data_IF_596357397286
#
_entry.id   IF_596357397286
#
_cell.length_a   1.000
_cell.length_b   1.000
_cell.length_c   1.000
_cell.angle_alpha   90.00
_cell.angle_beta   90.00
_cell.angle_gamma   90.00
#
_symmetry.space_group_name_H-M   'P 1'
#
loop_
_entity.id
_entity.type
_entity.pdbx_description
1 polymer ?
#
# COMPACT_ATOMS: atom_id res chain seq x y z
N UNK A 1 17.30 9.31 -13.40
CA UNK A 1 16.26 9.63 -13.11
C UNK A 1 15.56 7.84 -13.01
N UNK A 2 15.10 7.37 -11.47
CA UNK A 2 14.70 5.89 -11.65
C UNK A 2 13.74 5.77 -12.08
N UNK A 3 13.90 4.42 -13.00
CA UNK A 3 12.72 3.78 -13.95
C UNK A 3 11.78 3.18 -13.00
N UNK A 4 11.09 3.39 -13.53
CA UNK A 4 9.66 2.70 -12.59
C UNK A 4 9.93 1.03 -11.69
N UNK A 5 10.53 0.67 -12.66
CA UNK A 5 11.33 -0.68 -11.93
C UNK A 5 12.04 -0.78 -10.44
N UNK A 6 12.42 0.22 -11.08
CA UNK A 6 13.53 0.31 -9.71
C UNK A 6 12.81 0.68 -8.50
N UNK A 7 11.81 1.69 -9.02
CA UNK A 7 10.99 2.49 -7.95
C UNK A 7 9.93 1.24 -7.28
N UNK A 8 9.98 0.40 -7.93
CA UNK A 8 8.89 -0.99 -7.68
C UNK A 8 9.75 -1.60 -6.62
N UNK A 9 10.48 -1.57 -7.13
CA UNK A 9 11.66 -2.77 -6.77
C UNK A 9 12.22 -2.23 -4.82
N UNK A 10 12.94 -1.00 -5.12
CA UNK A 10 13.05 -0.21 -4.29
C UNK A 10 12.17 -0.83 -3.09
N UNK A 11 10.51 -0.16 -3.34
CA UNK A 11 9.38 0.00 -2.53
C UNK A 11 9.51 -1.50 -1.33
N UNK A 12 9.26 -2.76 -2.50
CA UNK A 12 9.61 -3.77 -2.19
C UNK A 12 10.14 -4.37 -1.21
N UNK A 13 11.31 -3.86 -1.83
CA UNK A 13 12.69 -4.38 -0.76
C UNK A 13 12.61 -3.77 0.87
N UNK A 14 12.36 -2.38 0.49
CA UNK A 14 12.10 -1.61 2.07
C UNK A 14 10.76 -2.07 2.53
N UNK A 15 10.04 -2.67 1.99
CA UNK A 15 8.56 -3.21 3.05
C UNK A 15 9.40 -4.51 3.38
N UNK A 16 9.88 -5.52 2.54
CA UNK A 16 10.47 -6.89 2.76
C UNK A 16 11.57 -6.72 3.92
N UNK A 17 12.10 -5.70 3.81
CA UNK A 17 12.75 -5.42 5.15
C UNK A 17 12.14 -5.17 6.57
N UNK A 18 11.14 -4.82 6.57
CA UNK A 18 10.61 -4.34 7.96
C UNK A 18 9.08 -5.11 8.14
N UNK A 19 8.46 -6.21 7.18
CA UNK A 19 7.14 -6.76 7.30
C UNK A 19 7.19 -7.79 8.27
N UNK A 20 8.13 -8.48 8.72
CA UNK A 20 8.72 -9.73 9.26
C UNK A 20 8.86 -9.43 11.02
N UNK A 21 8.82 -10.45 11.29
CA UNK A 21 9.14 -10.63 12.62
C UNK A 21 10.18 -10.60 13.30
N UNK A 22 10.58 -9.69 14.24
CA UNK A 22 11.97 -9.73 14.51
C UNK A 22 13.07 -8.50 13.81
N UNK A 23 12.10 -8.19 13.09
CA UNK A 23 12.88 -7.02 12.20
C UNK A 23 13.99 -6.11 12.88
N UNK A 24 12.96 -5.67 14.06
CA UNK A 24 13.31 -4.67 14.99
C UNK A 24 14.95 -5.22 15.50
N UNK A 25 15.26 -6.56 15.54
CA UNK A 25 16.24 -6.95 16.55
C UNK A 25 17.77 -7.02 15.84
N UNK A 26 18.78 -6.31 15.72
CA UNK A 26 19.83 -6.21 15.63
C UNK A 26 21.06 -7.57 15.29
N UNK A 27 20.60 -8.95 15.92
CA UNK A 27 21.23 -9.75 16.04
C UNK A 27 20.87 -11.00 14.86
N UNK A 28 19.48 -10.59 14.43
CA UNK A 28 18.62 -11.31 13.72
C UNK A 28 18.86 -10.58 12.11
N UNK A 29 19.36 -9.73 12.11
CA UNK A 29 19.50 -9.38 10.51
C UNK A 29 20.79 -9.35 10.03
N UNK A 30 20.97 -9.53 9.12
CA UNK A 30 22.20 -10.24 7.98
C UNK A 30 22.89 -8.99 7.93
N UNK A 31 22.05 -7.36 7.79
CA UNK A 31 23.66 -6.24 7.86
C UNK A 31 23.52 -5.80 9.27
N UNK A 32 23.50 -6.29 10.35
CA UNK A 32 23.40 -6.01 12.19
C UNK A 32 22.72 -4.39 11.81
N UNK A 33 21.69 -4.28 11.51
CA UNK A 33 20.52 -3.12 11.15
C UNK A 33 19.38 -3.37 12.32
N UNK A 34 18.90 -2.75 13.22
CA UNK A 34 17.77 -2.77 14.05
C UNK A 34 16.40 -1.91 12.75
N UNK A 35 15.87 -2.54 12.36
CA UNK A 35 14.89 -1.88 11.75
C UNK A 35 13.14 -1.67 12.36
N UNK A 36 12.71 -1.20 13.09
CA UNK A 36 11.78 -0.32 13.62
C UNK A 36 10.96 0.51 12.97
N UNK A 37 9.17 -0.43 12.99
CA UNK A 37 8.63 0.25 11.95
C UNK A 37 7.40 0.60 13.05
N UNK A 38 7.80 1.15 13.95
CA UNK A 38 6.37 1.36 15.04
C UNK A 38 5.43 0.23 15.08
N UNK A 39 5.30 -0.97 15.05
CA UNK A 39 4.20 -2.25 15.05
C UNK A 39 4.52 -2.17 16.47
N UNK A 40 3.34 -3.16 16.88
CA UNK A 40 3.30 -3.19 18.55
C UNK A 40 3.76 -4.58 18.78
N UNK A 41 4.13 -5.49 17.74
CA UNK A 41 4.75 -6.76 17.72
C UNK A 41 6.35 -6.58 18.35
N UNK A 42 6.68 -5.29 17.75
CA UNK A 42 8.13 -4.95 18.54
C UNK A 42 8.54 -4.91 19.96
N UNK A 43 7.36 -4.51 20.23
CA UNK A 43 7.55 -4.82 22.17
C UNK A 43 7.67 -5.90 22.69
N UNK A 44 8.56 -6.55 23.22
CA UNK A 44 8.62 -8.11 23.76
C UNK A 44 9.68 -8.47 23.11
N UNK A 45 9.76 -9.89 23.65
CA UNK A 45 10.80 -10.78 22.74
C UNK A 45 9.79 -11.30 22.12
N UNK A 46 10.13 -11.97 20.71
CA UNK A 46 9.80 -12.61 19.83
C UNK A 46 9.50 -13.82 19.97
N UNK A 47 9.85 -15.07 20.69
CA UNK A 47 9.70 -16.05 21.03
C UNK A 47 8.57 -16.13 22.26
N UNK A 48 9.35 -15.71 23.35
CA UNK A 48 9.05 -15.73 24.84
C UNK A 48 7.72 -15.02 25.39
N UNK A 49 7.00 -13.88 24.48
CA UNK A 49 6.43 -12.98 24.67
C UNK A 49 4.96 -13.59 23.93
N UNK A 50 3.94 -13.49 24.69
CA UNK A 50 2.78 -13.31 23.54
C UNK A 50 2.25 -13.01 22.27
N UNK A 51 2.00 -13.70 21.58
CA UNK A 51 1.99 -13.61 20.38
C UNK A 51 1.15 -12.42 19.92
N UNK A 52 1.47 -11.17 19.75
CA UNK A 52 0.99 -10.23 19.05
C UNK A 52 0.65 -10.29 17.51
N UNK A 53 -0.41 -10.12 16.85
CA UNK A 53 -0.54 -10.37 15.45
C UNK A 53 -0.52 -9.08 15.00
N UNK A 54 0.54 -8.49 14.37
CA UNK A 54 0.74 -7.24 14.40
C UNK A 54 1.53 -6.67 12.52
N UNK A 55 0.81 -6.18 11.97
CA UNK A 55 1.88 -6.06 10.45
C UNK A 55 1.16 -5.75 9.88
N UNK A 56 2.33 -5.05 8.09
CA UNK A 56 1.59 -4.20 7.44
C UNK A 56 2.08 -5.04 6.12
N UNK A 57 2.05 -4.52 4.74
CA UNK A 57 2.05 -4.75 3.77
C UNK A 57 1.91 -3.48 2.92
N UNK A 58 2.40 -4.01 1.39
CA UNK A 58 2.17 -2.89 0.50
C UNK A 58 1.32 -3.56 -0.83
N UNK A 59 0.50 -3.07 -1.58
CA UNK A 59 -0.13 -3.43 -2.70
C UNK A 59 0.20 -2.50 -3.69
N UNK A 60 0.52 -2.31 -5.08
CA UNK A 60 0.40 -1.44 -5.95
C UNK A 60 -1.13 -1.57 -7.01
N UNK A 61 -1.45 -0.40 -6.86
CA UNK A 61 -2.75 -0.50 -8.46
C UNK A 61 -1.82 1.14 -9.08
N UNK A 62 -1.47 0.78 -10.08
CA UNK A 62 -0.99 1.70 -11.42
C UNK A 62 -0.01 2.88 -10.22
N UNK A 63 -0.36 4.05 -10.53
CA UNK A 63 0.87 5.05 -9.81
C UNK A 63 0.32 5.14 -8.10
N UNK A 64 -0.68 4.41 -7.91
CA UNK A 64 -1.01 4.26 -5.81
C UNK A 64 -0.13 3.02 -5.37
N UNK A 65 0.23 3.60 -4.35
CA UNK A 65 0.87 2.29 -3.11
C UNK A 65 -0.13 2.61 -2.17
N UNK A 66 -1.08 1.30 -2.10
CA UNK A 66 -2.06 0.65 -1.41
C UNK A 66 -1.10 0.20 0.54
N UNK A 67 -1.01 1.00 1.34
CA UNK A 67 -0.46 0.41 2.30
C UNK A 67 -1.19 -0.14 3.20
N UNK A 68 -1.37 -1.65 3.83
CA UNK A 68 -2.19 -2.16 4.78
C UNK A 68 -1.58 -2.53 5.75
N UNK A 69 -2.42 -2.28 6.52
CA UNK A 69 -2.25 -2.77 8.01
C UNK A 69 -3.39 -3.80 8.61
N UNK A 70 -2.50 -4.59 9.21
CA UNK A 70 -3.55 -6.05 10.30
C UNK A 70 -2.70 -5.97 11.81
N UNK A 71 -3.70 -6.14 12.42
CA UNK A 71 -3.86 -6.21 14.10
C UNK A 71 -4.96 -6.94 14.46
N UNK A 72 -4.40 -7.79 15.23
CA UNK A 72 -5.60 -8.12 16.17
C UNK A 72 -4.93 -7.53 17.79
N UNK A 73 -6.94 -6.92 18.48
CA UNK A 73 -6.85 -6.46 19.54
C UNK A 73 -8.04 -6.68 20.52
N UNK A 74 -8.23 -6.27 21.77
CA UNK A 74 -9.03 -6.10 22.36
C UNK A 74 -10.26 -5.94 22.09
N UNK A 75 -11.48 -6.15 22.34
CA UNK A 75 -13.11 -5.36 21.99
C UNK A 75 -12.71 -4.18 23.09
N UNK A 76 -12.45 -4.38 23.70
CA UNK A 76 -12.33 -2.97 24.93
C UNK A 76 -11.08 -1.68 24.51
N UNK A 77 -10.25 -2.21 23.97
CA UNK A 77 -9.11 -1.33 22.84
C UNK A 77 -9.99 -0.39 21.83
N UNK A 78 -11.00 -1.21 21.04
CA UNK A 78 -11.36 -0.58 20.20
C UNK A 78 -12.46 0.57 20.91
N UNK A 79 -13.19 -0.06 21.88
CA UNK A 79 -14.45 1.12 22.51
C UNK A 79 -13.27 2.20 23.02
N UNK A 80 -12.11 2.19 23.14
CA UNK A 80 -11.55 3.71 23.37
C UNK A 80 -11.62 4.72 22.46
N UNK A 81 -12.07 5.75 22.88
CA UNK A 81 -12.05 7.00 22.65
C UNK A 81 -10.96 7.63 21.57
N UNK A 82 -10.36 7.62 20.20
CA UNK A 82 -8.94 8.16 19.70
C UNK A 82 -8.63 6.62 19.20
N UNK A 83 -9.14 5.92 19.08
CA UNK A 83 -9.01 4.42 18.27
C UNK A 83 -8.59 4.60 16.73
N UNK A 84 -9.27 5.38 16.24
CA UNK A 84 -9.56 5.51 14.67
C UNK A 84 -7.82 6.17 14.40
N UNK A 85 -7.79 7.67 15.50
CA UNK A 85 -6.30 8.15 15.36
C UNK A 85 -4.83 7.33 15.74
N UNK A 86 -5.15 6.56 16.26
CA UNK A 86 -4.09 5.56 16.82
C UNK A 86 -3.76 4.53 15.43
N UNK A 87 -4.73 3.93 14.37
CA UNK A 87 -4.42 2.86 13.52
C UNK A 87 -3.83 4.57 12.50
N UNK A 88 -4.20 5.42 11.77
CA UNK A 88 -4.20 6.42 11.13
C UNK A 88 -2.54 6.74 11.52
N UNK A 89 -1.90 6.45 12.97
CA UNK A 89 -0.83 7.15 13.52
C UNK A 89 0.30 5.93 13.02
N UNK A 90 -0.17 4.91 13.53
CA UNK A 90 0.74 3.58 12.68
C UNK A 90 0.42 3.40 11.29
N UNK A 91 -0.26 3.72 10.60
CA UNK A 91 -0.26 3.96 9.52
C UNK A 91 0.90 5.16 8.71
N UNK A 92 0.69 6.04 9.45
CA UNK A 92 1.96 6.93 8.93
C UNK A 92 3.44 6.79 9.42
N UNK A 93 3.60 5.79 10.55
CA UNK A 93 4.72 5.33 10.94
C UNK A 93 5.14 4.49 9.76
N UNK A 94 4.67 3.33 9.52
CA UNK A 94 4.95 2.89 8.49
C UNK A 94 5.25 3.22 7.13
N UNK A 95 4.68 3.99 6.96
CA UNK A 95 5.07 5.45 5.66
C UNK A 95 6.34 5.95 6.01
N UNK A 96 6.33 6.56 7.33
CA UNK A 96 8.13 6.83 7.91
C UNK A 96 9.10 6.31 7.50
N UNK A 97 8.82 4.68 7.58
CA UNK A 97 10.07 3.58 7.49
C UNK A 97 10.17 3.67 5.94
N UNK A 98 8.85 3.04 5.34
CA UNK A 98 9.31 3.02 3.93
C UNK A 98 10.15 4.34 2.96
N UNK A 99 9.88 5.04 3.70
CA UNK A 99 10.62 6.37 2.80
C UNK A 99 11.23 6.09 3.48
N UNK A 100 12.47 5.95 5.13
CA UNK A 100 13.89 5.53 5.43
C UNK A 100 14.20 4.43 4.46
N UNK A 101 13.89 3.49 4.63
CA UNK A 101 14.26 2.40 4.25
C UNK A 101 14.49 2.56 3.07
N UNK A 102 13.74 2.84 2.04
CA UNK A 102 13.83 3.04 0.63
C UNK A 102 15.09 3.69 0.14
N UNK A 103 15.46 4.97 0.95
CA UNK A 103 16.93 5.67 0.93
C UNK A 103 17.65 4.97 1.44
N UNK A 104 17.89 4.47 2.08
CA UNK A 104 18.75 3.55 2.66
C UNK A 104 18.93 1.98 1.55
N UNK A 105 18.37 1.96 0.69
CA UNK A 105 18.37 1.01 -0.69
C UNK A 105 19.25 1.43 -1.38
N UNK A 106 17.97 2.81 -1.92
CA UNK A 106 18.31 3.13 -3.51
C UNK A 106 19.19 4.69 -3.24
N UNK A 107 19.07 4.96 -2.17
CA UNK A 107 20.10 6.32 -2.16
C UNK A 107 19.02 7.47 -2.46
N UNK A 108 17.88 7.03 -2.90
CA UNK A 108 16.87 8.22 -3.45
C UNK A 108 15.81 8.82 -2.33
N UNK A 109 15.55 9.89 -3.17
CA UNK A 109 13.93 10.06 -1.74
C UNK A 109 12.67 9.90 -2.75
N UNK A 110 12.15 8.78 -1.73
CA UNK A 110 10.24 8.74 -2.15
C UNK A 110 9.38 9.37 -1.76
N UNK A 111 8.51 10.41 -2.65
CA UNK A 111 7.66 11.14 -2.35
C UNK A 111 6.56 10.17 -2.37
N UNK A 112 5.32 10.20 -1.15
CA UNK A 112 3.90 9.27 -1.09
C UNK A 112 3.23 10.73 -0.40
N UNK A 113 2.07 10.70 -1.31
CA UNK A 113 1.26 11.78 -0.74
C UNK A 113 -0.27 11.13 -0.70
N UNK A 114 -0.73 11.28 0.70
CA UNK A 114 -2.13 10.57 0.76
C UNK A 114 -3.32 10.59 -0.27
N UNK A 115 -4.18 9.95 -0.40
CA UNK A 115 -4.94 10.20 -1.44
C UNK A 115 -6.18 9.59 -0.49
N UNK A 116 -7.14 10.49 -0.20
CA UNK A 116 -8.29 10.19 0.69
C UNK A 116 -7.98 9.99 2.35
N UNK A 117 -8.97 9.14 3.09
CA UNK A 117 -9.49 8.75 4.48
C UNK A 117 -8.64 7.28 4.63
N UNK A 118 -8.48 7.19 5.70
CA UNK A 118 -7.60 5.18 6.05
C UNK A 118 -9.35 4.75 6.08
N UNK A 119 -9.52 3.65 5.74
CA UNK A 119 -10.03 2.82 5.63
C UNK A 119 -9.76 1.53 6.75
N UNK A 120 -10.67 1.57 7.77
CA UNK A 120 -10.64 0.91 8.78
C UNK A 120 -11.94 -0.18 8.68
N UNK A 121 -11.78 -1.56 8.79
CA UNK A 121 -12.59 -2.71 9.34
C UNK A 121 -12.09 -3.05 10.50
N UNK A 122 -13.44 -3.25 11.34
CA UNK A 122 -13.41 -3.97 12.64
C UNK A 122 -14.01 -5.10 12.73
N UNK A 123 -13.70 -6.46 12.68
CA UNK A 123 -14.57 -7.60 12.57
C UNK A 123 -13.98 -8.57 14.18
N UNK A 124 -15.11 -8.81 14.45
CA UNK A 124 -15.29 -9.45 15.94
C UNK A 124 -15.24 -11.29 15.56
N UNK A 125 -13.77 -11.57 16.03
CA UNK A 125 -13.56 -12.97 15.46
C UNK A 125 -14.51 -13.65 16.69
N UNK A 126 -14.22 -13.04 17.90
CA UNK A 126 -14.56 -13.92 19.40
C UNK A 126 -14.43 -13.06 20.60
N UNK A 127 -14.85 -13.33 21.71
CA UNK A 127 -14.93 -12.18 22.71
C UNK A 127 -14.30 -11.73 23.05
N UNK A 128 -12.85 -12.29 22.05
CA UNK A 128 -11.58 -11.80 23.22
C UNK A 128 -10.32 -11.16 22.41
N UNK A 129 -10.87 -11.70 20.81
CA UNK A 129 -10.40 -11.55 19.58
C UNK A 129 -11.61 -10.65 19.06
N UNK A 130 -10.09 -9.13 18.04
CA UNK A 130 -10.91 -8.40 17.41
C UNK A 130 -9.99 -8.36 16.22
N UNK A 131 -10.55 -8.28 15.00
CA UNK A 131 -9.53 -8.46 13.93
C UNK A 131 -9.81 -6.51 13.36
N UNK A 132 -8.72 -6.36 13.13
CA UNK A 132 -8.36 -4.76 12.67
C UNK A 132 -7.67 -5.03 11.27
N UNK A 133 -8.24 -4.49 10.45
CA UNK A 133 -7.75 -4.23 9.32
C UNK A 133 -7.90 -3.17 7.86
N UNK A 134 -6.50 -2.04 8.63
CA UNK A 134 -6.90 -0.65 7.92
C UNK A 134 -5.84 -0.83 6.61
N UNK A 135 -6.11 0.11 5.65
CA UNK A 135 -5.37 0.59 4.79
C UNK A 135 -5.62 1.93 4.11
N UNK A 136 -5.07 2.88 3.67
CA UNK A 136 -4.57 3.74 3.09
C UNK A 136 -3.54 3.92 1.48
N UNK A 137 -4.21 4.80 0.87
CA UNK A 137 -3.95 4.62 -0.31
C UNK A 137 -2.99 6.53 -0.30
N UNK A 138 -1.94 6.11 -1.53
CA UNK A 138 -0.62 7.06 -1.25
C UNK A 138 -0.52 7.03 -3.06
N UNK A 139 -0.19 8.02 -3.39
CA UNK A 139 0.48 8.20 -4.78
C UNK A 139 1.46 8.61 -4.82
N UNK A 140 2.09 7.34 -5.24
CA UNK A 140 4.18 7.69 -5.88
C UNK A 140 4.33 8.99 -6.77
N UNK A 141 5.04 9.60 -6.19
CA UNK A 141 6.05 10.73 -7.35
C UNK A 141 7.05 9.78 -7.90
N UNK A 142 6.80 10.62 -9.08
CA UNK A 142 8.58 10.26 -9.85
C UNK A 142 7.69 9.48 -11.29
N UNK A 143 6.11 9.25 -11.15
CA UNK A 143 5.63 8.03 -11.89
C UNK A 143 4.85 8.83 -13.05
N UNK A 144 5.57 9.71 -14.13
CA UNK A 144 4.98 10.28 -15.39
C UNK A 144 4.18 9.43 -16.37
N UNK A 145 4.60 8.08 -16.14
CA UNK A 145 4.34 7.54 -17.54
C UNK A 145 3.00 6.31 -17.21
N UNK A 146 2.43 6.07 -16.04
CA UNK A 146 1.62 5.31 -15.49
C UNK A 146 0.02 5.98 -15.71
N UNK A 147 -0.53 5.62 -16.29
CA UNK A 147 -2.32 6.12 -15.89
C UNK A 147 -2.84 5.43 -14.72
N UNK A 148 -3.86 5.70 -14.10
CA UNK A 148 -4.82 5.08 -13.26
C UNK A 148 -5.26 3.81 -13.55
N UNK A 149 -4.86 2.78 -13.55
CA UNK A 149 -6.30 1.88 -13.68
C UNK A 149 -7.46 2.08 -12.56
N UNK A 150 -8.83 2.66 -13.99
CA UNK A 150 -10.06 3.25 -13.37
C UNK A 150 -9.72 4.77 -13.29
N UNK A 151 -9.47 5.18 -13.71
CA UNK A 151 -9.19 7.07 -13.81
C UNK A 151 -10.84 7.20 -14.06
N UNK A 152 -11.41 8.52 -13.45
CA UNK A 152 -12.55 8.90 -12.99
C UNK A 152 -14.05 8.08 -12.16
N UNK A 153 -14.91 8.60 -12.43
CA UNK A 153 -16.40 7.84 -11.83
C UNK A 153 -16.44 6.43 -12.97
N UNK A 154 -17.43 5.71 -12.66
CA UNK A 154 -18.04 4.22 -13.35
C UNK A 154 -18.84 4.94 -14.22
N UNK A 155 -19.25 6.02 -13.91
CA UNK A 155 -19.99 6.90 -15.16
C UNK A 155 -19.56 7.45 -16.31
N UNK A 156 -18.52 8.19 -15.48
CA UNK A 156 -17.61 9.39 -16.66
C UNK A 156 -17.13 7.97 -17.63
N UNK A 157 -16.37 6.59 -17.07
CA UNK A 157 -15.98 6.10 -18.04
C UNK A 157 -17.22 5.15 -18.89
N UNK A 158 -18.08 4.79 -18.16
CA UNK A 158 -19.09 4.25 -18.94
C UNK A 158 -18.99 5.39 -20.54
N UNK A 159 -19.79 6.36 -20.34
CA UNK A 159 -19.58 7.71 -21.13
C UNK A 159 -18.70 8.05 -21.88
N UNK A 160 -17.57 7.77 -21.71
CA UNK A 160 -16.66 8.00 -22.20
C UNK A 160 -16.41 6.68 -23.28
N UNK A 161 -16.46 5.47 -22.95
CA UNK A 161 -16.77 4.09 -24.03
C UNK A 161 -17.62 4.46 -24.61
N UNK A 162 -19.05 4.79 -24.05
CA UNK A 162 -19.69 5.04 -25.38
C UNK A 162 -19.47 6.20 -26.31
N UNK A 163 -19.27 7.34 -25.78
CA UNK A 163 -18.63 8.27 -26.77
C UNK A 163 -17.41 7.72 -28.13
N UNK A 164 -16.36 7.35 -27.20
CA UNK A 164 -15.77 6.10 -28.13
C UNK A 164 -16.03 5.39 -28.88
N UNK A 165 -17.37 4.40 -28.62
CA UNK A 165 -17.87 3.64 -29.64
C UNK A 165 -18.37 4.69 -30.50
N UNK A 166 -19.02 5.64 -30.27
CA UNK A 166 -19.59 6.10 -31.26
C UNK A 166 -18.69 6.72 -32.14
N UNK A 167 -17.68 7.02 -32.10
CA UNK A 167 -16.57 7.77 -32.59
C UNK A 167 -15.96 6.80 -33.41
N UNK A 168 -16.45 5.39 -33.43
CA UNK A 168 -16.01 4.42 -33.99
C UNK A 168 -16.95 4.37 -35.52
N UNK A 169 -18.11 5.13 -35.39
CA UNK A 169 -19.18 5.65 -36.05
C UNK A 169 -18.73 5.24 -37.88
N UNK A 170 -19.35 5.31 -39.29
CA UNK A 170 -18.90 4.34 -40.34
C UNK A 170 -18.27 5.05 -41.03
N UNK A 171 -17.36 6.25 -41.13
CA UNK A 171 -16.52 7.03 -41.56
C UNK A 171 -15.12 6.19 -41.12
N UNK A 172 -15.04 5.07 -41.69
CA UNK A 172 -13.77 4.48 -42.32
C UNK A 172 -12.55 4.24 -41.52
N UNK A 173 -12.15 4.63 -40.13
CA UNK A 173 -11.32 4.71 -39.07
C UNK A 173 -11.21 3.13 -38.69
N UNK A 174 -10.69 2.21 -39.18
CA UNK A 174 -10.80 0.79 -39.31
C UNK A 174 -9.52 0.80 -37.66
N UNK A 175 -9.83 0.22 -36.95
CA UNK A 175 -8.86 -0.26 -35.72
C UNK A 175 -7.41 -0.13 -36.01
N UNK A 176 -6.53 0.27 -35.99
CA UNK A 176 -5.07 -0.06 -36.32
C UNK A 176 -4.26 -1.67 -36.50
N UNK A 177 -5.54 -2.56 -35.30
CA UNK A 177 -4.78 -4.18 -35.29
C UNK A 177 -5.98 -4.52 -36.72
N UNK A 178 -7.00 -3.80 -37.16
CA UNK A 178 -7.40 -4.58 -39.09
C UNK A 178 -6.94 -4.48 -39.91
N UNK A 179 -5.93 -5.93 -40.05
CA UNK A 179 -5.32 -6.50 -41.51
C UNK A 179 -6.25 -6.70 -42.44
N UNK A 180 -7.24 -6.53 -42.23
CA UNK A 180 -7.70 -6.96 -43.41
C UNK A 180 -7.61 -6.17 -44.66
N UNK A 181 -7.67 -6.67 -46.14
CA UNK A 181 -7.29 -5.73 -47.18
C UNK A 181 -8.75 -4.96 -47.53
N UNK A 182 -8.96 -4.10 -47.73
CA UNK A 182 -10.43 -3.10 -47.83
C UNK A 182 -11.15 -3.38 -49.58
N UNK A 183 -11.50 -3.76 -49.42
CA UNK A 183 -12.98 -3.92 -50.84
C UNK A 183 -12.68 -2.40 -51.65
#
# INVERSE_FOLDING_TARGET
MATVYEIIQGINQAAANGAWDGAHEESLQADGKARDAGLKRQDGHYINDRRVMDGFGVKFHGPILRVTYQSEIRIKEVQNNGFENDIESHLAEIVKFLKKEYKAITGDTLTLKKQGEAHILVQRISNYRTDVQAHCDYRIGGLTDMEEVNKGTSEERLDQAVRDWLALGPKNKRPKNDTRKGK
#
